data_IF_109412189627
#
_entry.id   IF_109412189627
#
_cell.length_a   1.000
_cell.length_b   1.000
_cell.length_c   1.000
_cell.angle_alpha   90.00
_cell.angle_beta   90.00
_cell.angle_gamma   90.00
#
_symmetry.space_group_name_H-M   'P 1'
#
loop_
_entity.id
_entity.type
_entity.pdbx_description
1 polymer ?
#
# COMPACT_ATOMS: atom_id res chain seq x y z
N UNK A 1 15.98 19.19 8.63
CA UNK A 1 15.49 19.71 9.11
C UNK A 1 14.27 19.33 9.99
N UNK A 2 13.57 18.41 11.19
CA UNK A 2 12.37 18.09 11.84
C UNK A 2 11.63 19.21 11.97
N UNK A 3 10.54 18.61 11.01
CA UNK A 3 9.31 19.79 11.69
C UNK A 3 8.90 19.20 12.61
N UNK A 4 9.13 20.30 13.83
CA UNK A 4 8.38 20.57 14.79
C UNK A 4 6.69 19.92 14.80
N UNK A 5 5.99 19.30 15.17
CA UNK A 5 4.69 19.41 15.12
C UNK A 5 4.13 19.52 16.59
N UNK A 6 4.37 20.95 16.82
CA UNK A 6 3.59 21.17 18.11
C UNK A 6 2.44 21.98 17.96
N UNK A 7 1.77 21.42 16.99
CA UNK A 7 0.12 22.03 17.10
C UNK A 7 -0.77 20.89 18.25
N UNK A 8 -1.54 21.29 19.21
CA UNK A 8 -2.74 20.26 19.18
C UNK A 8 -3.38 20.36 17.93
N UNK A 9 -4.41 19.09 17.64
CA UNK A 9 -4.64 18.29 16.34
C UNK A 9 -6.45 19.32 16.41
N UNK A 10 -6.83 19.90 17.37
CA UNK A 10 -7.91 20.37 18.15
C UNK A 10 -9.16 19.70 17.53
N UNK A 11 -9.25 18.58 17.25
CA UNK A 11 -10.52 18.19 16.56
C UNK A 11 -11.68 19.21 16.48
N UNK A 12 -12.19 19.93 15.39
CA UNK A 12 -13.21 20.93 15.35
C UNK A 12 -14.24 20.06 15.06
N UNK A 13 -14.17 18.76 15.94
CA UNK A 13 -15.83 18.28 15.54
C UNK A 13 -16.19 17.78 17.22
N UNK A 14 -17.79 18.01 17.51
CA UNK A 14 -18.02 17.01 18.69
C UNK A 14 -17.97 15.81 18.58
N UNK A 15 -18.03 14.54 18.86
CA UNK A 15 -18.77 13.22 19.15
C UNK A 15 -19.98 13.32 20.05
N UNK A 16 -21.02 13.01 19.38
CA UNK A 16 -21.92 12.95 20.51
C UNK A 16 -22.16 11.42 21.21
N UNK A 17 -22.15 10.54 20.02
CA UNK A 17 -22.61 8.95 19.86
C UNK A 17 -22.10 8.36 19.42
N UNK A 18 -21.29 7.32 19.52
CA UNK A 18 -20.73 6.37 18.56
C UNK A 18 -21.55 5.15 18.25
N UNK A 19 -21.71 4.43 17.34
CA UNK A 19 -22.82 3.53 17.25
C UNK A 19 -21.98 2.67 15.94
N UNK A 20 -21.54 1.34 16.42
CA UNK A 20 -21.28 0.28 15.40
C UNK A 20 -22.43 -0.18 14.26
N UNK A 21 -22.35 -0.29 12.96
CA UNK A 21 -23.51 -0.49 12.25
C UNK A 21 -22.97 -1.34 11.46
N UNK A 22 -22.00 -2.39 11.53
CA UNK A 22 -21.49 -3.64 10.74
C UNK A 22 -20.33 -4.05 10.97
N UNK A 23 -19.90 -4.83 11.23
CA UNK A 23 -18.46 -5.80 11.38
C UNK A 23 -18.54 -7.33 10.50
N UNK A 24 -17.39 -7.49 10.19
CA UNK A 24 -17.04 -8.76 10.23
C UNK A 24 -15.68 -8.94 10.33
N UNK A 25 -14.75 -9.76 9.93
CA UNK A 25 -13.26 -10.09 9.83
C UNK A 25 -12.38 -9.18 9.12
N UNK A 26 -12.72 -8.49 8.47
CA UNK A 26 -12.18 -7.54 7.23
C UNK A 26 -12.02 -6.08 7.62
N UNK A 27 -13.25 -5.68 8.32
CA UNK A 27 -13.72 -4.30 8.32
C UNK A 27 -14.84 -3.97 9.57
N UNK A 28 -14.88 -2.61 10.23
CA UNK A 28 -16.23 -2.53 11.04
C UNK A 28 -16.88 -1.44 10.51
N UNK A 29 -17.59 -0.72 10.63
CA UNK A 29 -18.39 0.82 10.25
C UNK A 29 -18.78 1.09 11.25
N UNK A 30 -18.46 2.08 11.82
CA UNK A 30 -19.30 2.99 12.63
C UNK A 30 -19.73 4.55 12.04
N UNK A 31 -20.88 4.64 12.96
CA UNK A 31 -21.98 5.70 12.92
C UNK A 31 -21.34 6.59 14.36
N UNK A 32 -20.73 8.30 13.66
CA UNK A 32 -20.92 8.93 15.00
C UNK A 32 -21.90 9.90 14.77
N UNK A 33 -22.93 10.11 15.46
CA UNK A 33 -23.87 11.49 15.50
C UNK A 33 -22.79 12.57 16.07
N UNK A 34 -22.60 14.05 15.48
CA UNK A 34 -21.34 14.71 15.64
C UNK A 34 -22.77 16.02 15.61
N UNK A 35 -21.61 17.33 16.08
CA UNK A 35 -21.84 18.29 16.00
C UNK A 35 -20.82 19.01 15.00
N UNK A 36 -20.75 19.37 13.52
CA UNK A 36 -19.73 19.78 13.11
C UNK A 36 -19.11 20.95 13.17
N UNK A 37 -17.71 21.56 12.66
CA UNK A 37 -17.35 22.59 13.07
C UNK A 37 -18.27 23.94 13.53
N UNK A 38 -19.16 23.92 12.72
CA UNK A 38 -19.94 25.51 12.93
C UNK A 38 -21.24 25.05 13.54
N UNK A 39 -20.79 23.87 14.52
CA UNK A 39 -22.06 23.58 15.80
C UNK A 39 -23.27 23.06 15.10
N UNK A 40 -23.28 22.49 13.72
CA UNK A 40 -25.03 21.88 12.62
C UNK A 40 -24.92 20.33 13.50
N UNK A 41 -25.68 19.77 13.80
CA UNK A 41 -25.87 18.74 14.23
C UNK A 41 -25.85 17.37 12.51
N UNK A 42 -24.91 16.11 12.70
CA UNK A 42 -24.98 15.61 11.77
C UNK A 42 -24.54 13.92 12.08
N UNK A 43 -24.04 13.31 10.70
CA UNK A 43 -23.50 12.21 11.02
C UNK A 43 -22.26 11.64 10.57
N UNK A 44 -21.36 11.30 11.43
CA UNK A 44 -19.85 10.92 10.29
C UNK A 44 -19.78 9.47 10.52
N UNK A 45 -19.85 8.84 9.27
CA UNK A 45 -19.28 7.44 8.97
C UNK A 45 -17.88 7.25 8.70
N UNK A 46 -17.00 6.15 9.77
CA UNK A 46 -16.10 6.13 9.53
C UNK A 46 -15.79 3.93 8.92
N UNK A 47 -15.18 3.80 8.10
CA UNK A 47 -14.76 2.65 7.85
C UNK A 47 -13.26 2.05 8.60
N UNK A 48 -13.50 1.37 9.48
CA UNK A 48 -12.04 0.40 10.20
C UNK A 48 -11.76 -0.78 10.16
N UNK A 49 -11.05 -0.68 8.99
CA UNK A 49 -10.15 -1.99 8.65
C UNK A 49 -9.33 -2.71 9.57
N UNK A 50 -9.25 -3.88 10.05
CA UNK A 50 -9.31 -4.91 11.01
C UNK A 50 -7.36 -4.98 10.55
N UNK A 51 -7.16 -4.77 9.25
CA UNK A 51 -5.43 -4.80 9.49
C UNK A 51 -4.80 -3.37 8.83
N UNK A 52 -3.43 -3.35 8.91
CA UNK A 52 -2.52 -2.23 8.16
C UNK A 52 -2.54 -3.38 6.35
N UNK A 53 -2.71 -2.37 5.57
CA UNK A 53 -2.20 -2.41 4.14
C UNK A 53 -0.08 -2.42 4.42
N UNK A 54 0.14 -3.48 3.57
CA UNK A 54 1.37 -3.36 3.13
C UNK A 54 1.69 -4.11 1.41
N UNK A 55 2.60 -3.32 1.15
CA UNK A 55 3.36 -3.48 -0.43
C UNK A 55 4.33 -3.35 -0.75
N UNK A 56 5.13 -4.06 -1.34
CA UNK A 56 6.48 -3.93 -2.06
C UNK A 56 6.81 -3.97 -3.45
N UNK A 57 7.47 -3.19 -4.03
CA UNK A 57 8.24 -3.21 -5.22
C UNK A 57 9.77 -4.06 -5.30
N UNK A 58 9.45 -5.06 -5.81
CA UNK A 58 11.03 -6.34 -5.85
C UNK A 58 11.01 -5.86 -7.37
N UNK A 59 12.45 -5.79 -7.07
CA UNK A 59 13.28 -5.24 -8.57
C UNK A 59 14.27 -5.82 -8.63
N UNK A 60 14.17 -6.48 -9.85
CA UNK A 60 15.41 -8.13 -9.64
C UNK A 60 16.29 -7.33 -10.41
N UNK A 61 17.83 -8.13 -10.63
CA UNK A 61 19.13 -7.86 -10.68
C UNK A 61 18.71 -7.07 -12.42
N UNK A 62 17.80 -7.38 -13.06
CA UNK A 62 18.12 -7.44 -14.85
C UNK A 62 17.41 -6.27 -15.11
N UNK A 63 16.57 -5.19 -13.71
CA UNK A 63 16.03 -4.03 -14.05
C UNK A 63 14.46 -4.39 -13.98
N UNK A 64 14.09 -5.79 -14.36
CA UNK A 64 12.35 -5.59 -13.65
C UNK A 64 11.38 -5.57 -12.48
N UNK A 65 10.41 -5.45 -12.69
CA UNK A 65 9.50 -5.30 -11.01
C UNK A 65 8.90 -6.71 -11.68
N UNK A 66 8.49 -7.56 -11.10
CA UNK A 66 7.52 -8.49 -10.60
C UNK A 66 5.73 -7.69 -10.24
N UNK A 67 5.22 -7.90 -11.06
CA UNK A 67 3.80 -7.49 -10.77
C UNK A 67 2.70 -8.55 -10.55
N UNK A 68 1.57 -8.52 -9.89
CA UNK A 68 0.64 -9.31 -9.12
C UNK A 68 -0.58 -8.51 -10.02
N UNK A 69 -1.31 -9.96 -10.56
CA UNK A 69 -2.72 -9.70 -11.26
C UNK A 69 -4.10 -10.44 -10.10
N UNK A 70 -5.01 -9.73 -10.16
CA UNK A 70 -6.11 -10.43 -8.86
C UNK A 70 -7.40 -9.62 -9.78
N UNK A 71 -8.40 -10.28 -9.28
CA UNK A 71 -9.88 -9.69 -9.90
C UNK A 71 -10.22 -9.03 -8.80
N UNK A 72 -9.96 -8.04 -8.89
CA UNK A 72 -10.77 -6.96 -7.33
C UNK A 72 -12.03 -6.86 -7.79
N UNK A 73 -12.74 -7.79 -6.53
CA UNK A 73 -14.24 -8.29 -6.10
C UNK A 73 -14.99 -6.57 -5.96
N UNK A 74 -14.59 -5.67 -5.45
CA UNK A 74 -15.88 -4.50 -5.37
C UNK A 74 -15.48 -3.74 -6.69
N UNK A 75 -14.33 -3.29 -7.69
CA UNK A 75 -14.29 -3.03 -8.92
C UNK A 75 -14.85 -3.88 -10.39
N UNK A 76 -15.05 -5.19 -9.93
CA UNK A 76 -15.46 -6.33 -10.69
C UNK A 76 -14.58 -6.05 -11.84
N UNK A 77 -13.49 -5.77 -11.66
CA UNK A 77 -12.28 -5.94 -12.82
C UNK A 77 -10.97 -7.02 -12.56
N UNK A 78 -9.98 -7.28 -13.12
CA UNK A 78 -8.60 -7.55 -12.92
C UNK A 78 -7.89 -6.44 -13.28
N UNK A 79 -6.83 -6.70 -12.07
CA UNK A 79 -5.83 -5.26 -11.55
C UNK A 79 -4.94 -5.61 -11.31
N UNK A 80 -4.00 -5.06 -12.32
CA UNK A 80 -2.53 -5.41 -11.61
C UNK A 80 -1.96 -4.37 -10.74
N UNK A 81 -1.24 -4.76 -10.14
CA UNK A 81 -1.05 -4.00 -8.91
C UNK A 81 1.13 -4.63 -8.30
N UNK A 82 1.28 -4.16 -7.35
CA UNK A 82 2.85 -4.63 -6.54
C UNK A 82 2.34 -5.86 -5.74
N UNK A 83 2.79 -6.43 -5.56
CA UNK A 83 3.15 -7.60 -4.32
C UNK A 83 2.18 -6.70 -3.12
N UNK A 84 1.20 -7.10 -2.76
CA UNK A 84 0.28 -6.61 -1.36
C UNK A 84 -0.65 -7.14 -0.35
N UNK A 85 -0.79 -7.06 0.69
CA UNK A 85 -1.47 -7.18 1.59
C UNK A 85 -1.87 -7.15 3.10
N UNK A 86 -2.51 -7.91 4.05
CA UNK A 86 -3.12 -7.22 5.22
C UNK A 86 -1.73 -7.29 6.42
N UNK A 87 -1.18 -6.24 6.52
CA UNK A 87 -0.08 -6.38 7.69
C UNK A 87 -1.16 -6.44 9.21
N UNK A 88 -0.33 -6.96 10.12
CA UNK A 88 -0.88 -7.12 11.90
C UNK A 88 -0.79 -6.11 12.29
N UNK A 89 -1.96 -5.42 13.13
CA UNK A 89 -1.35 -4.57 13.89
C UNK A 89 -0.74 -4.70 15.09
N UNK A 90 0.64 -3.41 15.00
CA UNK A 90 1.33 -4.10 16.25
C UNK A 90 2.53 -4.88 15.76
N UNK A 91 2.77 -5.39 14.58
CA UNK A 91 3.75 -5.97 13.96
C UNK A 91 4.91 -4.76 13.14
N UNK A 92 5.72 -5.03 13.11
CA UNK A 92 6.88 -4.07 11.64
C UNK A 92 5.82 -4.16 10.72
N UNK A 93 5.88 -3.21 9.84
CA UNK A 93 5.35 -3.26 8.27
C UNK A 93 6.11 -4.10 7.95
N UNK A 94 7.14 -4.16 7.58
CA UNK A 94 8.19 -4.77 6.68
C UNK A 94 8.19 -6.43 6.91
N UNK A 95 8.35 -6.57 7.78
CA UNK A 95 7.23 -8.45 8.10
C UNK A 95 6.34 -8.85 7.22
N UNK A 96 5.46 -8.12 7.64
CA UNK A 96 4.08 -8.39 6.88
C UNK A 96 4.54 -7.91 5.17
N UNK A 97 5.04 -6.56 4.55
CA UNK A 97 5.37 -6.91 3.22
C UNK A 97 6.30 -8.37 2.75
N UNK A 98 7.20 -8.49 3.55
CA UNK A 98 8.06 -9.35 3.55
C UNK A 98 7.42 -10.99 3.50
N UNK A 99 6.46 -11.18 4.22
CA UNK A 99 5.49 -12.25 3.79
C UNK A 99 4.77 -12.61 2.67
N UNK A 100 3.97 -11.20 2.44
CA UNK A 100 2.80 -11.09 1.39
C UNK A 100 3.81 -11.74 -0.14
N UNK A 101 4.83 -10.90 -0.07
CA UNK A 101 5.60 -11.21 -1.06
C UNK A 101 6.29 -12.61 -1.38
N UNK A 102 6.47 -13.75 -0.59
CA UNK A 102 7.00 -14.88 -0.29
C UNK A 102 5.57 -15.30 -0.32
N UNK A 103 4.58 -15.42 -0.59
CA UNK A 103 3.23 -16.03 -0.50
C UNK A 103 3.06 -15.71 -1.72
N UNK A 104 2.57 -14.57 -2.27
CA UNK A 104 1.95 -14.17 -3.34
C UNK A 104 3.13 -14.21 -4.43
N UNK A 105 4.22 -14.71 -4.34
CA UNK A 105 5.37 -14.62 -5.85
C UNK A 105 5.99 -15.73 -5.01
N UNK A 106 6.71 -16.17 -4.14
CA UNK A 106 7.32 -17.24 -3.88
C UNK A 106 8.94 -16.03 -3.51
N UNK A 107 8.62 -14.80 -3.60
CA UNK A 107 10.35 -14.64 -3.98
C UNK A 107 10.56 -13.67 -2.26
N UNK A 108 12.16 -13.93 -1.66
CA UNK A 108 12.72 -13.36 -0.78
C UNK A 108 13.55 -12.34 -1.06
N UNK A 109 13.87 -11.24 0.07
CA UNK A 109 14.24 -10.42 -0.41
C UNK A 109 15.83 -10.35 0.70
N UNK A 110 16.98 -9.92 0.15
CA UNK A 110 17.97 -9.44 0.99
C UNK A 110 18.21 -8.33 1.50
N UNK A 111 17.37 -7.15 0.35
CA UNK A 111 17.84 -5.79 1.27
C UNK A 111 16.15 -5.49 0.48
N UNK A 112 15.69 -4.37 1.97
CA UNK A 112 14.83 -3.52 1.73
C UNK A 112 14.76 -2.20 2.19
N UNK A 113 14.20 -1.17 1.38
CA UNK A 113 14.87 0.02 1.68
C UNK A 113 12.81 0.55 2.04
N UNK A 114 12.04 1.28 2.95
CA UNK A 114 10.97 1.62 3.30
C UNK A 114 10.71 3.13 2.12
N UNK A 115 9.74 3.15 1.15
CA UNK A 115 9.21 3.75 0.68
C UNK A 115 7.97 4.79 0.78
N UNK A 116 7.25 4.81 1.25
CA UNK A 116 5.98 5.37 1.87
C UNK A 116 5.09 4.94 2.72
N UNK A 117 4.75 6.00 3.44
CA UNK A 117 3.51 5.73 4.33
C UNK A 117 2.12 6.33 3.70
N UNK A 118 0.86 5.99 3.45
CA UNK A 118 -0.19 6.45 2.70
C UNK A 118 -1.11 6.17 3.86
N UNK A 119 -2.19 7.10 3.11
CA UNK A 119 -3.82 6.92 4.30
C UNK A 119 -4.57 6.67 2.88
N UNK A 120 -5.18 5.64 2.46
CA UNK A 120 -5.97 5.16 0.73
C UNK A 120 -7.28 6.39 1.01
N UNK A 121 -7.90 6.52 1.94
CA UNK A 121 -9.19 7.18 1.61
C UNK A 121 -9.19 7.80 2.97
N UNK A 122 -8.98 8.95 3.65
CA UNK A 122 -8.62 9.64 4.80
C UNK A 122 -9.42 9.95 4.85
N UNK A 123 -10.49 10.60 3.86
CA UNK A 123 -11.82 11.46 4.26
C UNK A 123 -13.31 10.10 5.30
N UNK A 124 -12.95 8.65 4.81
CA UNK A 124 -13.80 7.66 5.26
C UNK A 124 -13.00 6.76 6.04
N UNK A 125 -12.09 6.63 6.11
CA UNK A 125 -11.51 5.41 6.37
C UNK A 125 -10.22 5.59 7.34
N UNK A 126 -9.45 4.88 8.54
CA UNK A 126 -8.28 5.49 8.76
C UNK A 126 -7.26 4.12 8.64
N UNK A 127 -7.83 3.75 7.04
CA UNK A 127 -6.35 2.70 6.79
C UNK A 127 -4.98 3.53 6.12
N UNK A 128 -3.98 2.84 7.23
CA UNK A 128 -2.63 3.09 6.83
C UNK A 128 -2.24 2.23 5.75
N UNK A 129 -1.82 2.92 4.74
CA UNK A 129 -0.68 1.60 4.00
C UNK A 129 0.68 1.92 4.34
N UNK A 130 1.94 0.95 4.47
CA UNK A 130 3.32 1.16 4.63
C UNK A 130 3.80 0.43 2.82
N UNK A 131 4.65 0.97 2.10
CA UNK A 131 5.30 0.57 1.21
C UNK A 131 6.83 0.27 1.09
N UNK A 132 7.64 -0.32 0.63
CA UNK A 132 8.88 -0.48 0.22
C UNK A 132 9.34 -1.39 -0.82
N UNK A 133 10.65 -0.91 -1.05
CA UNK A 133 11.09 -1.48 -2.51
C UNK A 133 12.04 -2.54 -1.37
N UNK A 134 12.14 -3.86 -2.50
CA UNK A 134 12.77 -4.77 -2.18
C UNK A 134 13.54 -5.43 -3.32
N UNK A 135 15.44 -5.85 -3.03
CA UNK A 135 15.65 -5.89 -4.45
C UNK A 135 17.00 -6.88 -3.53
N UNK A 136 18.02 -7.91 -4.45
CA UNK A 136 18.32 -8.84 -4.14
C UNK A 136 17.41 -10.10 -3.76
N UNK A 137 16.95 -10.47 -5.10
CA UNK A 137 15.99 -10.83 -4.65
C UNK A 137 16.25 -12.49 -4.69
N UNK A 138 15.79 -13.73 -4.35
CA UNK A 138 15.56 -15.22 -4.34
C UNK A 138 14.78 -15.74 -4.37
N UNK A 139 14.63 -16.56 -5.71
CA UNK A 139 13.27 -17.47 -5.91
C UNK A 139 13.15 -18.64 -5.63
N UNK A 140 11.95 -18.76 -4.33
CA UNK A 140 11.39 -20.23 -3.81
C UNK A 140 10.02 -20.40 -4.02
N UNK A 141 9.25 -21.09 -3.63
CA UNK A 141 7.97 -21.89 -3.97
C UNK A 141 6.88 -20.26 -3.28
N UNK A 142 5.99 -20.43 -4.28
CA UNK A 142 4.86 -19.88 -3.75
C UNK A 142 3.66 -20.02 -3.38
N UNK A 143 3.05 -19.67 -2.20
CA UNK A 143 1.95 -20.27 -1.25
C UNK A 143 1.10 -19.27 -0.85
N UNK A 144 -0.16 -19.15 -2.30
CA UNK A 144 -1.11 -18.16 -1.85
C UNK A 144 -2.41 -18.44 -1.15
N UNK A 145 -3.04 -17.89 -0.47
CA UNK A 145 -4.13 -17.99 0.33
C UNK A 145 -4.80 -18.82 -0.64
N UNK A 146 -5.80 -19.83 0.20
CA UNK A 146 -7.01 -20.14 -0.61
C UNK A 146 -7.81 -19.77 -1.17
N UNK A 147 -8.01 -18.40 -1.35
CA UNK A 147 -8.97 -17.29 -1.77
C UNK A 147 -8.33 -16.54 -3.17
N UNK A 148 -7.06 -17.04 -3.51
CA UNK A 148 -6.51 -15.97 -4.23
C UNK A 148 -5.92 -17.11 -5.60
N UNK A 149 -6.32 -16.17 -6.73
CA UNK A 149 -6.11 -16.93 -7.42
C UNK A 149 -5.20 -15.35 -8.62
N UNK A 150 -4.05 -15.59 -8.22
CA UNK A 150 -2.65 -14.84 -8.40
C UNK A 150 -2.19 -14.69 -10.32
N UNK A 151 -1.99 -14.04 -10.81
CA UNK A 151 -1.40 -14.19 -12.08
C UNK A 151 -0.16 -13.19 -11.46
N UNK A 152 1.40 -13.82 -12.17
CA UNK A 152 2.73 -13.22 -11.45
C UNK A 152 3.41 -12.17 -12.76
N UNK A 153 3.63 -11.33 -13.21
CA UNK A 153 4.22 -10.93 -14.17
C UNK A 153 5.60 -10.10 -14.17
N UNK A 154 6.83 -10.53 -14.99
CA UNK A 154 7.43 -9.95 -14.39
C UNK A 154 8.11 -8.84 -15.54
N UNK A 155 8.16 -7.18 -15.27
CA UNK A 155 7.63 -6.12 -16.29
C UNK A 155 9.26 -5.56 -16.18
N UNK A 156 9.82 -4.49 -17.04
CA UNK A 156 10.73 -3.90 -17.18
C UNK A 156 10.30 -2.50 -16.41
N UNK A 157 11.29 -2.12 -15.71
CA UNK A 157 11.05 -0.92 -14.86
C UNK A 157 9.89 -0.11 -15.55
N UNK A 158 10.36 0.48 -17.06
CA UNK A 158 10.12 1.76 -17.74
C UNK A 158 9.28 1.06 -18.31
N UNK A 159 8.39 0.27 -18.34
CA UNK A 159 7.49 -0.35 -19.22
C UNK A 159 6.11 -0.59 -18.21
N UNK A 160 6.58 -0.75 -16.58
CA UNK A 160 5.85 -0.57 -15.58
C UNK A 160 5.31 1.00 -15.40
N UNK A 161 6.32 1.62 -15.53
CA UNK A 161 6.37 3.67 -15.26
C UNK A 161 5.07 3.63 -16.60
N UNK A 162 4.97 2.96 -17.62
CA UNK A 162 4.35 3.39 -19.21
C UNK A 162 3.16 3.26 -18.46
N UNK A 163 2.60 1.81 -17.93
CA UNK A 163 1.35 1.26 -17.62
C UNK A 163 0.92 2.22 -16.59
N UNK A 164 1.48 2.66 -16.10
CA UNK A 164 1.01 3.45 -14.77
C UNK A 164 0.75 5.06 -15.73
N UNK A 165 1.31 5.37 -16.43
CA UNK A 165 1.12 6.97 -17.05
C UNK A 165 -0.25 6.81 -17.69
N UNK A 166 0.04 5.27 -18.50
CA UNK A 166 -1.28 5.07 -19.29
C UNK A 166 -2.75 4.47 -18.85
N UNK A 167 -2.70 4.63 -17.39
CA UNK A 167 -4.04 4.14 -16.64
C UNK A 167 -4.14 2.72 -16.56
N UNK A 168 -2.90 1.93 -17.08
CA UNK A 168 -3.60 0.51 -16.82
C UNK A 168 -3.53 -0.18 -15.31
N UNK A 169 -2.42 0.18 -14.41
CA UNK A 169 -2.20 0.38 -13.28
C UNK A 169 -3.05 1.43 -12.99
N UNK A 170 -4.21 1.06 -11.96
CA UNK A 170 -4.84 1.95 -11.17
C UNK A 170 -4.91 1.91 -9.56
N UNK A 171 -4.27 1.08 -8.95
CA UNK A 171 -4.02 0.69 -7.47
C UNK A 171 -3.29 1.78 -7.10
N UNK A 172 -3.78 2.37 -5.68
CA UNK A 172 -3.41 3.68 -5.04
C UNK A 172 -1.89 3.73 -4.71
N UNK A 173 -1.56 2.33 -3.92
CA UNK A 173 -0.10 1.43 -3.53
C UNK A 173 0.71 1.57 -4.65
N UNK A 174 0.42 0.74 -5.70
CA UNK A 174 1.44 1.11 -6.87
C UNK A 174 1.54 2.19 -7.75
N UNK A 175 0.57 2.85 -7.94
CA UNK A 175 0.89 4.19 -8.61
C UNK A 175 1.34 5.41 -7.95
N UNK A 176 1.44 5.19 -6.66
CA UNK A 176 2.08 5.91 -5.63
C UNK A 176 3.58 5.64 -5.61
N UNK A 177 3.62 4.48 -5.44
CA UNK A 177 5.45 3.63 -4.99
C UNK A 177 5.90 3.94 -6.24
N UNK A 178 5.53 3.21 -7.35
CA UNK A 178 6.35 2.92 -8.74
C UNK A 178 6.52 4.61 -9.48
N UNK A 179 5.57 5.57 -9.00
CA UNK A 179 5.90 6.96 -9.28
C UNK A 179 6.71 7.90 -7.92
N UNK A 180 6.43 7.31 -6.92
CA UNK A 180 8.12 8.09 -6.38
C UNK A 180 9.09 7.51 -6.48
N UNK A 181 9.50 5.93 -6.73
CA UNK A 181 10.32 5.49 -6.91
C UNK A 181 11.40 5.88 -8.23
N UNK A 182 10.67 6.24 -9.48
CA UNK A 182 11.14 6.43 -10.52
C UNK A 182 11.06 7.93 -10.30
N UNK A 183 10.79 8.81 -9.49
CA UNK A 183 11.13 10.60 -9.00
C UNK A 183 12.65 10.10 -8.50
N UNK A 184 12.59 9.21 -7.28
CA UNK A 184 14.23 9.14 -6.84
C UNK A 184 15.15 8.46 -7.01
N UNK A 185 15.19 7.74 -8.34
CA UNK A 185 15.65 7.40 -9.52
C UNK A 185 16.01 8.10 -10.14
N UNK A 186 15.64 9.94 -10.74
CA UNK A 186 15.58 10.40 -11.93
C UNK A 186 16.74 11.91 -10.54
N UNK A 187 16.91 11.77 -9.41
CA UNK A 187 17.19 12.62 -8.69
C UNK A 187 17.90 11.90 -7.82
N UNK A 188 18.66 10.73 -8.54
CA UNK A 188 19.84 10.03 -7.96
C UNK A 188 19.84 9.72 -6.26
N UNK A 189 18.84 10.02 -5.29
CA UNK A 189 18.27 9.55 -4.40
C UNK A 189 18.37 8.56 -3.65
N UNK A 190 18.42 7.55 -4.50
CA UNK A 190 18.44 5.82 -4.39
C UNK A 190 19.68 5.43 -3.64
N UNK A 191 19.61 4.13 -2.98
CA UNK A 191 20.92 3.46 -2.79
C UNK A 191 21.88 3.33 -4.05
N UNK A 192 22.95 2.93 -3.66
CA UNK A 192 24.13 2.99 -4.72
C UNK A 192 23.27 1.96 -5.27
N UNK A 193 23.55 0.46 -4.93
CA UNK A 193 23.19 -0.55 -5.43
C UNK A 193 21.97 -1.09 -6.24
N UNK A 194 20.99 0.05 -5.51
CA UNK A 194 19.53 -0.07 -6.37
C UNK A 194 19.49 0.91 -7.44
N UNK A 195 20.32 1.71 -7.24
CA UNK A 195 20.30 2.87 -8.47
C UNK A 195 21.11 2.09 -9.69
N UNK A 196 22.51 1.71 -9.45
CA UNK A 196 22.74 0.67 -10.63
C UNK A 196 21.64 -0.29 -11.48
N UNK A 197 20.85 -0.92 -10.68
CA UNK A 197 19.72 -1.79 -11.30
C UNK A 197 19.07 -1.09 -11.62
N UNK A 198 18.66 -0.10 -11.41
CA UNK A 198 17.46 0.92 -12.29
C UNK A 198 18.25 2.01 -13.01
N UNK A 199 19.21 1.63 -13.43
CA UNK A 199 19.83 3.04 -14.64
C UNK A 199 18.65 2.66 -15.72
N UNK A 200 18.07 4.16 -15.54
CA UNK A 200 17.20 4.78 -16.71
C UNK A 200 17.44 5.56 -17.60
#
# INVERSE_FOLDING_TARGET
MPIETGESTGNPWTVLTSTTKYENAWMEVVEHKVLTPKGAPGIYGVVHPRSLATGVVPIHDDGTVTLVGQYRFPLKQYSWEIPEGGGRKGVEPQESAARELREETGLTARRWMPLMKLHLSNCITDEVAYTFVAWGLEQGESAPDETEVLAVRRVPFAEVIDMVLAGAITDAMAVASLLKLRVLAAEEALPEDLAGILRL
#
